data_IF_205592585761
#
_entry.id   IF_205592585761
#
_cell.length_a   1.000
_cell.length_b   1.000
_cell.length_c   1.000
_cell.angle_alpha   90.00
_cell.angle_beta   90.00
_cell.angle_gamma   90.00
#
_symmetry.space_group_name_H-M   'P 1'
#
loop_
_entity.id
_entity.type
_entity.pdbx_description
1 polymer ?
#
# COMPACT_ATOMS: atom_id res chain seq x y z
N UNK A 1 3.96 23.13 -15.16
CA UNK A 1 3.23 23.10 -13.72
C UNK A 1 4.40 21.98 -13.33
N UNK A 2 5.20 22.59 -11.90
CA UNK A 2 5.87 21.50 -11.44
C UNK A 2 5.06 20.72 -10.23
N UNK A 3 4.79 19.49 -11.25
CA UNK A 3 4.38 17.83 -10.58
C UNK A 3 4.88 17.80 -9.28
N UNK A 4 4.56 17.95 -8.01
CA UNK A 4 5.14 16.93 -6.58
C UNK A 4 4.78 15.62 -6.73
N UNK A 5 6.06 15.30 -6.14
CA UNK A 5 5.52 13.78 -6.01
C UNK A 5 5.43 13.47 -4.70
N UNK A 6 4.09 12.64 -4.71
CA UNK A 6 3.84 12.21 -3.06
C UNK A 6 3.71 10.83 -3.09
N UNK A 7 5.19 10.59 -2.38
CA UNK A 7 5.25 9.20 -2.03
C UNK A 7 4.46 8.74 -0.41
N UNK A 8 3.66 7.54 -0.87
CA UNK A 8 2.86 6.75 0.37
C UNK A 8 3.56 5.74 0.15
N UNK A 9 3.96 5.41 1.73
CA UNK A 9 4.87 3.91 1.85
C UNK A 9 3.39 3.26 3.10
N UNK A 10 2.92 2.29 2.56
CA UNK A 10 2.14 1.19 3.23
C UNK A 10 2.77 0.14 3.68
N UNK A 11 2.62 0.28 5.16
CA UNK A 11 3.18 -1.16 5.78
C UNK A 11 1.92 -1.99 6.25
N UNK A 12 2.17 -3.41 6.32
CA UNK A 12 1.34 -4.53 6.35
C UNK A 12 2.15 -5.89 7.64
N UNK A 13 0.95 -5.98 8.16
CA UNK A 13 1.31 -6.48 9.65
C UNK A 13 0.81 -8.36 8.78
N UNK A 14 1.28 -9.11 8.25
CA UNK A 14 1.43 -10.14 8.01
C UNK A 14 0.61 -10.86 8.54
N UNK A 15 1.80 -11.31 9.83
CA UNK A 15 1.93 -12.55 10.89
C UNK A 15 0.11 -11.87 11.54
N UNK A 16 0.05 -11.14 12.11
CA UNK A 16 -1.35 -10.63 12.63
C UNK A 16 -2.64 -11.47 11.48
N UNK A 17 -2.57 -10.97 9.90
CA UNK A 17 -3.58 -11.54 9.00
C UNK A 17 -3.43 -13.06 8.91
N UNK A 18 -1.79 -13.71 8.90
CA UNK A 18 -2.03 -15.25 9.04
C UNK A 18 -2.53 -15.51 10.37
N UNK A 19 -1.91 -15.06 11.73
CA UNK A 19 -2.20 -15.66 12.98
C UNK A 19 -3.96 -16.03 12.86
N UNK A 20 -4.70 -14.45 12.62
CA UNK A 20 -6.33 -14.20 12.24
C UNK A 20 -6.57 -15.51 11.30
N UNK A 21 -6.25 -15.90 10.14
CA UNK A 21 -6.26 -16.75 9.13
C UNK A 21 -6.50 -18.34 10.25
N UNK A 22 -5.41 -18.26 10.73
CA UNK A 22 -5.01 -19.41 11.58
C UNK A 22 -6.08 -20.01 12.59
N UNK A 23 -6.80 -19.18 13.20
CA UNK A 23 -7.72 -18.97 14.57
C UNK A 23 -8.93 -19.33 14.07
N UNK A 24 -9.14 -18.83 12.49
CA UNK A 24 -10.46 -19.23 11.91
C UNK A 24 -11.00 -18.23 12.24
N UNK A 25 -10.74 -16.95 12.37
CA UNK A 25 -11.14 -15.54 12.05
C UNK A 25 -11.97 -15.38 10.85
N UNK A 26 -11.35 -15.45 10.02
CA UNK A 26 -11.70 -15.70 8.11
C UNK A 26 -11.33 -17.01 7.57
N UNK A 27 -11.42 -16.93 6.03
CA UNK A 27 -10.39 -17.77 5.54
C UNK A 27 -9.37 -16.60 4.51
N UNK A 28 -8.31 -16.87 4.63
CA UNK A 28 -7.56 -16.19 3.89
C UNK A 28 -8.00 -16.69 2.57
N UNK A 29 -8.28 -16.08 1.64
CA UNK A 29 -8.66 -16.02 -0.17
C UNK A 29 -7.60 -16.78 -1.14
N UNK A 30 -7.81 -17.45 -1.52
CA UNK A 30 -6.66 -18.24 -3.17
C UNK A 30 -6.89 -17.87 -4.03
N UNK A 31 -7.74 -16.60 -3.91
CA UNK A 31 -8.52 -16.25 -5.67
C UNK A 31 -8.34 -14.44 -5.68
N UNK A 32 -7.11 -14.53 -6.29
CA UNK A 32 -6.76 -12.80 -6.59
C UNK A 32 -8.19 -11.82 -7.31
N UNK A 33 -8.78 -12.53 -7.64
CA UNK A 33 -10.39 -11.68 -8.41
C UNK A 33 -11.33 -12.00 -7.33
N UNK A 34 -11.15 -12.72 -6.34
CA UNK A 34 -12.09 -12.43 -4.82
C UNK A 34 -11.13 -12.71 -3.50
N UNK A 35 -10.34 -11.12 -3.35
CA UNK A 35 -9.53 -10.94 -2.24
C UNK A 35 -10.68 -11.06 -1.10
N UNK A 36 -9.29 -11.50 0.36
CA UNK A 36 -10.42 -11.36 1.45
C UNK A 36 -10.34 -9.55 2.15
N UNK A 37 -11.49 -9.11 2.23
CA UNK A 37 -12.03 -7.75 2.26
C UNK A 37 -11.44 -7.34 3.94
N UNK A 38 -10.79 -7.05 4.41
CA UNK A 38 -10.21 -7.21 5.98
C UNK A 38 -10.97 -6.16 6.57
N UNK A 39 -11.37 -5.03 5.58
CA UNK A 39 -11.99 -3.70 6.54
C UNK A 39 -13.55 -4.20 7.33
N UNK A 40 -13.91 -5.48 6.27
CA UNK A 40 -15.57 -7.05 6.69
C UNK A 40 -15.02 -7.43 7.64
N UNK A 41 -13.63 -7.62 8.60
CA UNK A 41 -13.34 -8.76 9.14
C UNK A 41 -13.20 -7.88 10.68
N UNK A 42 -13.30 -8.36 11.48
CA UNK A 42 -13.15 -7.59 12.91
C UNK A 42 -12.79 -8.80 13.97
N UNK A 43 -11.65 -8.11 15.11
CA UNK A 43 -11.23 -8.95 15.98
C UNK A 43 -11.72 -8.22 17.12
N UNK A 44 -12.38 -9.10 18.18
CA UNK A 44 -13.30 -8.40 18.80
C UNK A 44 -14.05 -6.60 18.26
N UNK A 45 -13.98 -5.44 18.82
CA UNK A 45 -14.47 -4.22 18.10
C UNK A 45 -13.70 -3.66 17.80
N UNK A 46 -12.53 -3.99 16.51
CA UNK A 46 -11.51 -3.74 15.68
C UNK A 46 -11.69 -3.80 13.90
N UNK A 47 -11.53 -3.42 13.49
CA UNK A 47 -11.54 -3.84 12.20
C UNK A 47 -10.15 -4.79 12.15
N UNK A 48 -9.94 -5.42 10.95
CA UNK A 48 -8.70 -6.15 11.21
C UNK A 48 -7.78 -5.23 10.22
N UNK A 49 -8.21 -4.81 9.35
CA UNK A 49 -7.57 -3.14 8.49
C UNK A 49 -6.99 -2.50 9.01
N UNK A 50 -7.77 -2.14 10.42
CA UNK A 50 -7.37 -1.23 11.19
C UNK A 50 -5.99 -1.82 12.37
N UNK A 51 -6.16 -3.07 12.29
CA UNK A 51 -4.99 -3.40 13.34
C UNK A 51 -3.27 -3.98 12.45
N UNK A 52 -3.85 -3.81 11.17
CA UNK A 52 -3.14 -4.62 10.25
C UNK A 52 -2.49 -3.95 8.94
N UNK A 53 -2.65 -2.38 9.03
CA UNK A 53 -2.60 -1.69 7.80
C UNK A 53 -2.25 -0.28 8.58
N UNK A 54 -0.30 0.07 7.74
CA UNK A 54 -0.22 1.42 8.66
C UNK A 54 0.31 2.08 7.13
N UNK A 55 -0.19 2.98 6.73
CA UNK A 55 -0.11 4.09 5.81
C UNK A 55 0.54 5.25 6.03
N UNK A 56 1.66 6.06 5.86
CA UNK A 56 2.33 7.19 6.12
C UNK A 56 2.48 7.23 5.03
N UNK A 57 2.98 9.05 4.60
CA UNK A 57 3.18 10.01 3.68
C UNK A 57 4.15 10.88 4.40
N UNK A 58 5.02 11.92 3.23
CA UNK A 58 6.08 12.88 3.95
C UNK A 58 4.94 13.94 4.91
N UNK A 59 5.61 14.27 6.28
CA UNK A 59 4.60 15.03 7.43
C UNK A 59 4.00 16.39 6.55
N UNK A 60 4.44 17.03 5.53
CA UNK A 60 4.35 18.26 4.56
C UNK A 60 2.50 18.02 3.51
N UNK A 61 2.62 16.43 3.66
CA UNK A 61 1.42 16.11 2.75
C UNK A 61 0.49 15.27 3.26
N UNK A 62 0.36 15.02 4.70
CA UNK A 62 -0.37 14.72 5.27
C UNK A 62 -1.57 15.60 5.94
N UNK A 63 -2.88 14.82 6.01
CA UNK A 63 -4.00 15.23 6.09
C UNK A 63 -4.83 15.17 7.88
N UNK A 64 -3.83 15.04 8.38
CA UNK A 64 -4.52 14.59 9.72
C UNK A 64 -2.98 13.87 10.28
N UNK A 65 -4.11 12.83 10.86
CA UNK A 65 -3.10 11.61 11.22
C UNK A 65 -2.31 10.57 10.19
N UNK A 66 -1.34 10.00 10.25
CA UNK A 66 -0.60 9.14 9.44
C UNK A 66 -0.54 7.87 10.83
N UNK A 67 0.19 6.72 10.59
CA UNK A 67 0.08 5.52 10.45
C UNK A 67 -0.74 4.56 11.05
N UNK A 68 -2.35 4.64 10.94
CA UNK A 68 -2.98 3.89 10.78
C UNK A 68 -3.62 3.20 9.33
N UNK A 69 -5.13 2.82 9.08
CA UNK A 69 -5.15 1.85 8.09
C UNK A 69 -5.60 2.90 6.86
N UNK A 70 -5.77 3.72 7.33
CA UNK A 70 -7.04 5.06 6.55
C UNK A 70 -5.59 6.63 6.79
N UNK A 71 -5.31 7.27 5.42
CA UNK A 71 -4.86 8.00 5.01
C UNK A 71 -4.86 9.19 4.51
N UNK A 72 -5.86 10.17 4.99
CA UNK A 72 -5.89 11.61 4.20
C UNK A 72 -4.44 12.60 4.02
N UNK A 73 -4.72 12.36 2.77
CA UNK A 73 -3.40 13.30 1.58
C UNK A 73 -3.91 14.28 1.38
N UNK A 74 -3.05 15.54 1.38
CA UNK A 74 -3.14 16.91 0.63
C UNK A 74 -2.63 16.58 -0.71
N UNK A 75 -3.17 16.62 -1.76
CA UNK A 75 -2.98 16.44 -3.08
C UNK A 75 -3.82 17.60 -3.85
N UNK A 76 -2.71 17.57 -4.53
CA UNK A 76 -3.24 19.10 -5.58
C UNK A 76 -3.61 18.23 -7.06
N UNK A 77 -4.26 19.19 -7.99
CA UNK A 77 -4.37 19.01 -9.41
C UNK A 77 -2.80 19.02 -9.96
N UNK A 78 -2.13 17.78 -11.05
CA UNK A 78 -1.13 18.09 -11.45
C UNK A 78 -0.38 17.09 -10.24
N UNK A 79 -0.49 16.77 -9.13
CA UNK A 79 0.61 16.07 -8.26
C UNK A 79 0.22 14.19 -8.94
N UNK A 80 1.77 13.93 -8.74
CA UNK A 80 1.87 12.44 -9.35
C UNK A 80 2.16 11.75 -7.46
N UNK A 81 1.04 10.81 -7.27
CA UNK A 81 0.90 9.74 -6.35
C UNK A 81 2.13 8.46 -6.37
N UNK A 82 2.40 8.24 -5.78
CA UNK A 82 3.20 6.52 -5.77
C UNK A 82 3.17 5.86 -4.83
N UNK A 83 2.55 4.43 -4.70
CA UNK A 83 2.51 3.67 -3.87
C UNK A 83 3.59 2.58 -3.53
N UNK A 84 4.09 2.38 -2.30
CA UNK A 84 5.05 1.24 -2.02
C UNK A 84 4.23 0.53 -1.21
N UNK A 85 4.07 -0.68 -1.00
CA UNK A 85 3.64 -1.61 0.20
C UNK A 85 4.84 -2.38 0.21
N UNK A 86 5.54 -2.80 1.98
CA UNK A 86 5.70 -3.85 1.93
C UNK A 86 5.34 -4.44 3.72
N UNK A 87 6.00 -6.08 3.95
CA UNK A 87 5.33 -6.40 5.30
C UNK A 87 6.28 -5.16 6.56
N UNK A 88 5.97 -5.34 7.35
CA UNK A 88 6.46 -4.98 8.82
C UNK A 88 8.38 -5.07 9.00
N UNK A 89 8.20 -6.33 8.44
CA UNK A 89 9.17 -6.66 8.61
C UNK A 89 10.44 -6.44 7.60
N UNK A 90 9.73 -5.43 6.79
CA UNK A 90 10.66 -5.21 5.19
C UNK A 90 10.91 -6.41 4.34
N UNK A 91 9.99 -7.76 3.75
CA UNK A 91 10.13 -8.35 3.24
C UNK A 91 11.28 -9.98 3.37
N UNK A 92 11.72 -9.47 4.82
CA UNK A 92 12.62 -10.64 5.70
C UNK A 92 11.89 -12.02 5.56
N UNK A 93 10.50 -12.25 5.85
CA UNK A 93 9.58 -13.60 6.06
C UNK A 93 8.61 -13.64 5.16
N UNK A 94 8.04 -12.69 5.04
CA UNK A 94 6.53 -12.14 3.68
C UNK A 94 6.89 -10.89 3.00
N UNK A 95 6.44 -11.15 1.93
CA UNK A 95 6.56 -9.79 1.24
C UNK A 95 4.98 -9.34 0.79
N UNK A 96 4.86 -7.86 0.68
CA UNK A 96 3.64 -7.82 -0.30
C UNK A 96 3.75 -6.88 -0.90
N UNK A 97 2.64 -7.68 -1.92
CA UNK A 97 2.69 -6.80 -3.57
C UNK A 97 1.07 -6.26 -3.70
N UNK A 98 1.10 -5.09 -4.23
CA UNK A 98 0.24 -4.25 -4.56
C UNK A 98 -0.21 -4.50 -6.17
N UNK A 99 -1.10 -5.23 -5.96
CA UNK A 99 -1.72 -5.84 -7.54
C UNK A 99 -2.96 -4.81 -8.68
N UNK A 100 -3.30 -4.60 -7.72
CA UNK A 100 -4.79 -3.95 -8.32
C UNK A 100 -5.49 -2.78 -7.50
N UNK A 101 -5.97 -1.73 -7.94
CA UNK A 101 -6.40 -0.29 -7.31
C UNK A 101 -7.88 -0.72 -8.33
N UNK A 102 -8.79 -0.30 -7.29
CA UNK A 102 -10.51 0.32 -7.37
C UNK A 102 -10.42 1.85 -6.97
N UNK A 103 -10.89 2.03 -7.56
CA UNK A 103 -12.07 3.48 -7.01
C UNK A 103 -13.34 3.27 -7.06
N UNK A 104 -13.57 3.02 -5.66
CA UNK A 104 -14.97 2.84 -4.92
C UNK A 104 -15.73 3.59 -4.53
N UNK A 105 -15.64 5.27 -4.12
CA UNK A 105 -16.09 5.82 -3.92
C UNK A 105 -15.82 7.43 -4.37
N UNK A 106 -16.59 7.83 -4.96
CA UNK A 106 -17.59 7.91 -6.57
C UNK A 106 -17.19 6.54 -7.28
N UNK A 107 -18.29 5.66 -7.25
CA UNK A 107 -17.51 4.75 -8.45
C UNK A 107 -17.73 5.59 -9.91
N UNK A 108 -16.81 4.96 -11.01
CA UNK A 108 -16.43 5.46 -12.31
C UNK A 108 -17.79 5.12 -12.74
N UNK A 109 -18.77 4.07 -12.72
CA UNK A 109 -19.91 4.43 -13.05
C UNK A 109 -21.05 5.54 -13.02
N UNK A 110 -20.95 6.20 -11.95
CA UNK A 110 -22.03 7.05 -11.51
C UNK A 110 -21.09 8.54 -12.15
N UNK A 111 -19.88 8.54 -11.89
CA UNK A 111 -18.65 9.91 -12.03
C UNK A 111 -17.56 9.18 -12.80
N UNK A 112 -18.15 9.42 -14.79
CA UNK A 112 -17.14 9.12 -15.14
C UNK A 112 -15.86 9.37 -15.73
N UNK A 113 -15.24 11.16 -15.09
CA UNK A 113 -14.20 11.58 -14.18
C UNK A 113 -13.81 11.22 -13.02
N UNK A 114 -12.56 10.30 -13.40
CA UNK A 114 -11.68 9.82 -12.56
C UNK A 114 -10.82 11.13 -11.57
N UNK A 115 -10.75 11.01 -10.26
CA UNK A 115 -9.54 11.63 -9.84
C UNK A 115 -8.40 11.40 -9.64
N UNK A 116 -8.11 10.37 -9.93
CA UNK A 116 -7.00 9.80 -10.23
C UNK A 116 -6.97 9.25 -11.63
N UNK A 117 -5.84 9.88 -12.17
CA UNK A 117 -5.40 8.47 -13.59
C UNK A 117 -3.94 7.64 -13.58
N UNK A 118 -3.78 7.28 -15.09
CA UNK A 118 -3.05 6.48 -15.15
C UNK A 118 -2.47 5.44 -13.74
N UNK A 119 -3.14 4.98 -13.20
CA UNK A 119 -2.71 4.42 -12.26
C UNK A 119 -2.11 2.97 -12.47
N UNK A 120 -1.09 2.82 -12.79
CA UNK A 120 -0.24 1.42 -13.42
C UNK A 120 1.32 1.27 -12.49
N UNK A 121 1.39 -0.08 -12.36
CA UNK A 121 2.70 0.25 -11.66
C UNK A 121 3.66 0.28 -12.78
N UNK A 122 4.66 0.72 -12.13
CA UNK A 122 6.13 1.22 -12.68
C UNK A 122 7.01 0.45 -12.24
N UNK A 123 8.43 -0.72 -12.72
CA UNK A 123 8.72 -1.18 -12.69
C UNK A 123 10.48 -0.26 -13.54
N UNK A 124 11.40 -0.48 -12.00
CA UNK A 124 12.23 0.61 -11.70
C UNK A 124 13.58 -0.61 -11.86
N UNK A 125 14.36 -0.89 -12.77
CA UNK A 125 15.22 -1.72 -13.26
C UNK A 125 16.17 -1.56 -12.23
N UNK A 126 16.88 -0.91 -11.34
CA UNK A 126 17.86 -0.42 -11.12
C UNK A 126 17.77 0.45 -9.70
N UNK A 127 17.71 0.04 -8.50
CA UNK A 127 17.56 1.07 -7.40
C UNK A 127 18.45 0.56 -6.35
N UNK A 128 19.24 1.67 -5.48
CA UNK A 128 19.77 1.23 -4.41
C UNK A 128 19.46 0.62 -3.21
N UNK A 129 19.93 -0.63 -2.52
CA UNK A 129 19.06 -1.44 -1.37
C UNK A 129 21.10 -1.61 -0.78
N UNK A 130 21.56 -0.71 -0.33
CA UNK A 130 22.79 -0.44 0.14
C UNK A 130 23.15 -1.92 1.87
N UNK A 131 23.68 -2.73 1.79
CA UNK A 131 24.05 -3.44 3.12
C UNK A 131 25.03 -3.21 3.70
N UNK A 132 24.91 -3.74 5.30
CA UNK A 132 25.80 -3.28 6.23
C UNK A 132 27.13 -4.30 5.57
N UNK A 133 28.47 -3.28 6.06
CA UNK A 133 29.59 -4.46 6.28
C UNK A 133 29.12 -5.22 7.43
N UNK A 134 29.90 -6.61 7.52
CA UNK A 134 29.41 -6.91 9.06
C UNK A 134 30.82 -6.58 9.78
N UNK A 135 31.65 -6.52 8.90
CA UNK A 135 33.18 -6.35 9.83
C UNK A 135 33.36 -5.11 10.11
N UNK A 136 32.65 -3.98 9.45
CA UNK A 136 32.55 -3.06 10.06
C UNK A 136 31.31 -2.00 10.05
N UNK A 137 30.67 -2.14 10.71
CA UNK A 137 29.00 -1.62 10.90
C UNK A 137 28.57 -0.61 10.94
N UNK A 138 29.94 0.59 11.14
CA UNK A 138 30.02 1.67 10.53
C UNK A 138 30.49 2.63 9.63
N UNK A 139 30.63 1.49 8.79
CA UNK A 139 31.56 2.13 7.83
C UNK A 139 31.08 2.25 6.84
N UNK A 140 31.42 2.46 5.23
CA UNK A 140 30.32 2.59 4.26
C UNK A 140 30.17 1.69 4.29
N UNK A 141 28.28 1.45 3.54
CA UNK A 141 27.63 0.57 2.94
C UNK A 141 28.52 -0.40 1.73
N UNK A 142 28.08 -1.33 1.72
CA UNK A 142 28.08 -2.09 0.13
C UNK A 142 27.17 -1.57 -0.39
N UNK A 143 27.24 -1.22 -1.69
CA UNK A 143 26.30 -0.89 -2.95
C UNK A 143 25.72 -2.15 -3.47
N UNK A 144 24.51 -2.09 -3.28
CA UNK A 144 23.95 -2.92 -4.72
C UNK A 144 22.93 -2.51 -5.03
N UNK A 145 22.63 -3.33 -6.36
CA UNK A 145 20.97 -2.07 -6.61
C UNK A 145 20.04 -3.38 -7.01
N UNK A 146 18.98 -3.76 -7.07
CA UNK A 146 18.03 -4.47 -7.31
C UNK A 146 16.89 -3.83 -7.78
N UNK A 147 16.07 -4.57 -8.76
CA UNK A 147 15.00 -4.16 -9.15
C UNK A 147 13.59 -4.24 -8.79
N UNK A 148 13.21 -2.79 -8.73
CA UNK A 148 11.88 -2.80 -7.95
C UNK A 148 10.86 -2.10 -8.65
N UNK A 149 9.65 -1.70 -7.80
CA UNK A 149 8.57 -1.38 -8.19
C UNK A 149 7.58 -0.47 -7.55
N UNK A 150 7.12 0.70 -8.09
CA UNK A 150 5.86 1.65 -7.09
C UNK A 150 4.69 1.60 -8.05
N UNK A 151 3.60 1.56 -7.54
CA UNK A 151 2.18 1.83 -8.12
C UNK A 151 2.58 3.29 -8.41
N UNK A 152 1.58 4.34 -9.61
CA UNK A 152 1.55 5.72 -9.65
C UNK A 152 0.51 6.37 -10.27
N UNK A 153 -0.07 7.55 -10.24
CA UNK A 153 -1.32 8.11 -10.31
C UNK A 153 -1.32 9.37 -10.68
N UNK A 154 -2.14 10.09 -11.34
CA UNK A 154 -1.78 11.69 -11.96
C UNK A 154 -2.96 12.05 -10.70
N UNK A 155 -2.72 13.25 -10.06
CA UNK A 155 -3.94 13.74 -9.27
C UNK A 155 -4.89 14.99 -10.42
N UNK A 156 -6.55 14.57 -10.86
CA UNK A 156 -7.14 15.00 -12.13
C UNK A 156 -7.46 16.34 -11.46
N UNK A 157 -8.43 16.37 -10.74
CA UNK A 157 -9.36 16.99 -9.86
C UNK A 157 -9.53 17.04 -8.61
N UNK A 158 -9.87 18.28 -7.95
CA UNK A 158 -10.26 18.52 -6.89
C UNK A 158 -10.87 17.55 -5.85
N UNK A 159 -11.42 17.24 -4.83
CA UNK A 159 -12.31 16.39 -3.53
C UNK A 159 -12.24 16.17 -2.55
N UNK A 160 -13.19 16.52 -1.88
CA UNK A 160 -13.26 16.39 -0.33
C UNK A 160 -12.61 15.33 0.30
N UNK A 161 -13.29 14.02 -0.36
CA UNK A 161 -13.15 12.87 0.07
C UNK A 161 -13.01 11.86 -1.43
N UNK A 162 -11.99 10.56 -1.34
CA UNK A 162 -12.01 9.68 -2.56
C UNK A 162 -11.82 8.53 -1.68
N UNK A 163 -12.83 7.27 -1.77
CA UNK A 163 -12.15 6.00 -1.34
C UNK A 163 -11.99 5.17 -2.64
N UNK A 164 -10.92 4.30 -2.08
CA UNK A 164 -10.00 3.46 -3.40
C UNK A 164 -9.91 1.68 -2.29
N UNK A 165 -10.01 1.26 -3.14
CA UNK A 165 -9.49 -0.13 -2.51
C UNK A 165 -7.88 -0.79 -3.21
N UNK A 166 -7.20 -1.20 -2.53
CA UNK A 166 -6.10 -1.49 -3.29
C UNK A 166 -6.17 -3.28 -2.70
N UNK A 167 -5.80 -3.90 -3.55
CA UNK A 167 -5.83 -5.46 -3.35
C UNK A 167 -4.56 -5.78 -3.28
N UNK A 168 -3.70 -6.77 -2.59
CA UNK A 168 -2.98 -7.05 -2.26
C UNK A 168 -2.51 -8.46 -2.32
N UNK A 169 -1.15 -9.24 -2.58
CA UNK A 169 -1.17 -10.54 -2.14
C UNK A 169 0.57 -10.91 -0.92
N UNK A 170 0.17 -11.61 -0.37
CA UNK A 170 0.82 -11.93 0.34
C UNK A 170 1.73 -13.19 0.07
N UNK A 171 3.26 -13.16 -0.05
CA UNK A 171 4.48 -14.28 -1.21
C UNK A 171 5.26 -14.42 0.49
N UNK A 172 5.17 -15.61 0.47
CA UNK A 172 6.95 -16.51 1.53
C UNK A 172 8.13 -15.76 0.75
N UNK A 173 8.81 -16.12 1.74
CA UNK A 173 10.64 -16.37 0.91
C UNK A 173 11.17 -17.31 -0.22
N UNK A 174 10.01 -18.55 -0.59
CA UNK A 174 10.44 -18.96 -1.78
C UNK A 174 9.54 -18.58 -2.96
N UNK A 175 8.74 -17.45 -2.29
CA UNK A 175 7.56 -16.86 -4.06
C UNK A 175 6.44 -17.48 -4.28
N UNK A 176 5.96 -18.20 -3.03
CA UNK A 176 4.83 -19.26 -2.82
C UNK A 176 3.97 -18.09 -2.12
N UNK A 177 2.99 -18.00 -2.92
CA UNK A 177 1.62 -16.82 -2.43
C UNK A 177 1.03 -17.28 -1.62
N UNK A 178 0.97 -16.79 -0.29
CA UNK A 178 -0.09 -17.18 0.80
C UNK A 178 -1.83 -17.54 0.39
N UNK A 179 -1.63 -15.79 -0.03
CA UNK A 179 -3.38 -15.61 -0.10
C UNK A 179 -3.22 -13.79 -0.82
N UNK A 180 -4.78 -13.84 -0.51
CA UNK A 180 -4.78 -11.87 -1.37
C UNK A 180 -6.33 -11.43 -0.43
N UNK A 181 -5.41 -10.49 0.03
CA UNK A 181 -6.51 -9.38 0.67
C UNK A 181 -6.41 -8.31 0.43
N UNK A 182 -7.48 -7.63 0.92
CA UNK A 182 -7.62 -6.23 0.31
C UNK A 182 -8.26 -4.99 1.44
N UNK A 183 -8.19 -3.87 1.30
CA UNK A 183 -8.78 -2.89 2.42
C UNK A 183 -9.34 -1.70 1.56
N UNK A 184 -9.59 -1.19 1.83
CA UNK A 184 -10.10 0.26 1.17
C UNK A 184 -9.95 1.88 2.14
N UNK A 185 -8.70 2.81 2.11
CA UNK A 185 -8.53 3.44 2.58
C UNK A 185 -9.45 5.15 1.56
N UNK A 186 -9.17 6.01 2.58
CA UNK A 186 -9.33 7.29 1.22
C UNK A 186 -8.37 8.61 1.50
N UNK A 187 -8.23 8.95 0.33
CA UNK A 187 -7.78 10.51 0.33
C UNK A 187 -7.97 11.56 -0.11
N UNK A 188 -7.95 12.64 -0.30
CA UNK A 188 -8.57 13.87 -0.14
C UNK A 188 -7.22 14.70 -1.46
N UNK A 189 -8.24 15.43 -2.61
CA UNK A 189 -7.31 16.45 -3.14
C UNK A 189 -7.65 17.72 -3.25
N UNK A 190 -6.95 18.71 -2.93
CA UNK A 190 -7.61 20.38 -2.54
C UNK A 190 -5.81 21.05 -3.47
#
# INVERSE_FOLDING_TARGET
MNDNIVDILITIDVDTILESAEQGLFKLSQDASNPSQLYNIYDGNNRLSDLVVYMVVRRSNADGADGGSELAVNLRQGDQLRWRATSLSKGLYYSVILYQYTQTHPPLSEDPNPYLTNVVPTVLPSTPLPIINRDNPAGQPIPQNVKTFYWQADATRVCTRVTYTWSFMIVDRDNKVLGYCSWDPYFSIR
#
